data_IF_532740556707
#
_entry.id   IF_532740556707
#
_cell.length_a   1.000
_cell.length_b   1.000
_cell.length_c   1.000
_cell.angle_alpha   90.00
_cell.angle_beta   90.00
_cell.angle_gamma   90.00
#
_symmetry.space_group_name_H-M   'P 1'
#
loop_
_entity.id
_entity.type
_entity.pdbx_description
1 polymer ?
#
# COMPACT_ATOMS: atom_id res chain seq x y z
N UNK A 1 -23.97 22.91 10.34
CA UNK A 1 -24.90 21.62 9.22
C UNK A 1 -24.25 20.67 9.63
N UNK A 2 -26.06 20.02 9.92
CA UNK A 2 -26.40 18.65 10.69
C UNK A 2 -25.94 17.76 9.48
N UNK A 3 -24.98 16.84 9.79
CA UNK A 3 -24.37 15.74 9.01
C UNK A 3 -26.10 14.52 9.56
N UNK A 4 -26.15 13.95 8.23
CA UNK A 4 -27.22 12.97 8.53
C UNK A 4 -26.80 11.86 9.21
N UNK A 5 -27.21 11.64 10.79
CA UNK A 5 -26.67 10.55 11.47
C UNK A 5 -26.62 8.84 10.18
N UNK A 6 -27.72 8.39 9.27
CA UNK A 6 -27.39 7.36 8.00
C UNK A 6 -26.17 7.58 7.50
N UNK A 7 -25.53 9.01 7.28
CA UNK A 7 -24.48 8.94 6.64
C UNK A 7 -23.12 8.42 6.98
N UNK A 8 -23.02 8.98 8.13
CA UNK A 8 -22.38 8.28 9.02
C UNK A 8 -22.42 7.04 9.74
N UNK A 9 -22.94 6.60 9.84
CA UNK A 9 -23.61 4.85 9.73
C UNK A 9 -23.51 4.30 8.93
N UNK A 10 -23.64 4.86 7.08
CA UNK A 10 -23.37 3.93 6.10
C UNK A 10 -21.65 3.77 5.96
N UNK A 11 -21.36 4.72 6.19
CA UNK A 11 -19.64 4.93 5.99
C UNK A 11 -18.84 3.86 7.00
N UNK A 12 -19.75 3.76 7.95
CA UNK A 12 -18.93 2.77 9.36
C UNK A 12 -19.35 1.85 9.52
N UNK A 13 -20.24 0.90 8.71
CA UNK A 13 -21.23 -0.46 8.79
C UNK A 13 -20.71 -1.24 8.13
N UNK A 14 -19.89 -0.67 6.70
CA UNK A 14 -19.40 -1.32 5.92
C UNK A 14 -20.26 -1.24 5.01
N UNK A 15 -20.95 -0.98 4.54
CA UNK A 15 -22.10 -1.04 3.98
C UNK A 15 -22.08 0.15 2.44
N UNK A 16 -21.11 0.92 2.78
CA UNK A 16 -20.32 1.80 1.73
C UNK A 16 -19.18 0.95 1.07
N UNK A 17 -18.39 0.31 1.75
CA UNK A 17 -16.89 -0.53 1.18
C UNK A 17 -17.59 -1.47 0.27
N UNK A 18 -18.90 -2.52 0.62
CA UNK A 18 -19.77 -3.43 0.20
C UNK A 18 -19.94 -2.97 -1.32
N UNK A 19 -20.63 -1.98 -1.05
CA UNK A 19 -21.20 -1.15 -2.41
C UNK A 19 -20.04 -0.67 -3.56
N UNK A 20 -18.51 -0.01 -2.93
CA UNK A 20 -17.81 0.54 -3.39
C UNK A 20 -16.93 -0.88 -4.94
N UNK A 21 -17.18 -2.11 -3.42
CA UNK A 21 -16.57 -3.27 -4.18
C UNK A 21 -17.27 -3.60 -5.44
N UNK A 22 -18.80 -3.80 -5.25
CA UNK A 22 -19.64 -4.18 -5.87
C UNK A 22 -19.42 -3.58 -7.53
N UNK A 23 -19.31 -2.12 -7.34
CA UNK A 23 -18.91 -1.47 -8.55
C UNK A 23 -18.02 -1.26 -9.30
N UNK A 24 -17.01 -1.68 -8.54
CA UNK A 24 -15.39 -1.75 -9.18
C UNK A 24 -15.52 -3.20 -9.97
N UNK A 25 -16.41 -4.30 -9.19
CA UNK A 25 -15.89 -5.34 -9.81
C UNK A 25 -17.24 -5.22 -11.39
N UNK A 26 -18.14 -4.78 -11.23
CA UNK A 26 -18.83 -4.50 -12.19
C UNK A 26 -18.44 -3.69 -13.42
N UNK A 27 -17.08 -3.10 -13.11
CA UNK A 27 -16.44 -1.68 -13.97
C UNK A 27 -15.19 -2.37 -14.30
N UNK A 28 -15.19 -4.06 -13.95
CA UNK A 28 -13.42 -4.39 -13.90
C UNK A 28 -12.36 -3.73 -13.82
N UNK A 29 -12.48 -2.99 -12.45
CA UNK A 29 -11.61 -2.44 -11.14
C UNK A 29 -11.44 -3.17 -10.32
N UNK A 30 -9.73 -3.32 -9.97
CA UNK A 30 -9.36 -4.54 -9.05
C UNK A 30 -9.08 -3.80 -8.19
N UNK A 31 -9.91 -3.77 -7.13
CA UNK A 31 -10.54 -3.60 -5.77
C UNK A 31 -10.10 -4.56 -4.69
N UNK A 32 -9.27 -4.28 -3.37
CA UNK A 32 -9.88 -5.40 -2.64
C UNK A 32 -9.21 -4.39 -1.18
N UNK A 33 -9.82 -4.97 0.04
CA UNK A 33 -9.86 -4.00 1.11
C UNK A 33 -8.88 -5.14 2.30
N UNK A 34 -8.28 -4.57 2.68
CA UNK A 34 -7.20 -5.04 3.46
C UNK A 34 -7.20 -3.99 4.63
N UNK A 35 -7.33 -4.21 5.99
CA UNK A 35 -6.72 -3.68 7.41
C UNK A 35 -7.40 -2.30 7.29
N UNK A 36 -8.73 -2.22 6.73
CA UNK A 36 -9.59 -1.41 7.14
C UNK A 36 -9.05 -0.31 5.81
N UNK A 37 -8.92 -0.73 4.81
CA UNK A 37 -8.00 0.56 4.02
C UNK A 37 -8.55 -0.42 2.33
N UNK A 38 -8.95 -0.16 1.70
CA UNK A 38 -9.44 -0.50 -0.32
C UNK A 38 -8.08 -0.01 -1.03
N UNK A 39 -7.82 -1.19 -1.66
CA UNK A 39 -6.31 -1.40 -2.51
C UNK A 39 -6.64 -1.17 -3.59
N UNK A 40 -6.79 -0.49 -4.46
CA UNK A 40 -7.03 -0.18 -6.09
C UNK A 40 -5.46 0.11 -6.41
N UNK A 41 -4.77 -0.75 -7.00
CA UNK A 41 -3.41 0.01 -7.60
C UNK A 41 -3.33 0.96 -8.52
N UNK A 42 -2.75 1.78 -8.62
CA UNK A 42 -1.64 2.44 -7.68
C UNK A 42 -2.21 3.08 -6.61
N UNK A 43 -3.63 3.34 -6.55
CA UNK A 43 -3.83 3.87 -5.27
C UNK A 43 -4.49 3.28 -4.15
N UNK A 44 -4.32 4.08 -2.88
CA UNK A 44 -5.08 3.57 -1.09
C UNK A 44 -6.31 4.29 -0.94
N UNK A 45 -7.10 3.71 -0.72
CA UNK A 45 -8.50 4.37 -0.24
C UNK A 45 -8.86 4.12 1.04
N UNK A 46 -9.25 5.29 2.06
CA UNK A 46 -9.42 5.50 3.12
C UNK A 46 -10.68 5.95 3.73
N UNK A 47 -11.57 5.28 4.01
CA UNK A 47 -12.96 5.78 4.62
C UNK A 47 -12.64 6.99 5.84
N UNK A 48 -13.23 7.63 5.92
CA UNK A 48 -13.36 9.07 6.84
C UNK A 48 -14.75 9.22 7.33
N UNK A 49 -15.32 8.15 8.28
CA UNK A 49 -16.89 8.17 8.51
C UNK A 49 -16.77 9.91 8.89
N UNK A 50 -16.21 9.90 9.75
CA UNK A 50 -16.38 11.42 10.80
C UNK A 50 -16.38 12.45 10.11
N UNK A 51 -15.49 12.20 8.59
CA UNK A 51 -15.62 13.67 7.88
C UNK A 51 -17.02 13.44 6.82
N UNK A 52 -17.51 12.06 6.77
CA UNK A 52 -18.01 12.29 5.50
C UNK A 52 -17.48 12.19 4.19
N UNK A 53 -16.36 11.90 3.98
CA UNK A 53 -15.66 11.71 2.98
C UNK A 53 -14.63 10.31 2.86
N UNK A 54 -13.49 10.00 1.71
CA UNK A 54 -13.25 9.13 1.47
C UNK A 54 -11.29 10.41 1.63
N UNK A 55 -10.06 9.39 1.74
CA UNK A 55 -9.28 9.70 1.23
C UNK A 55 -8.72 8.83 0.16
N UNK A 56 -7.73 9.51 -0.94
CA UNK A 56 -7.71 8.58 -2.08
C UNK A 56 -5.97 9.42 -2.18
N UNK A 57 -4.93 8.64 -2.10
CA UNK A 57 -3.50 8.68 -2.13
C UNK A 57 -3.25 9.93 -1.30
N UNK A 58 -4.05 9.64 -0.03
CA UNK A 58 -4.00 10.83 0.83
C UNK A 58 -4.60 12.43 0.45
N UNK A 59 -5.50 12.67 -0.56
CA UNK A 59 -6.09 13.70 -0.93
C UNK A 59 -7.61 13.08 -0.43
N UNK A 60 -8.48 14.37 0.09
CA UNK A 60 -9.48 14.22 0.45
C UNK A 60 -10.56 14.28 -0.67
N UNK A 61 -11.60 13.13 -0.64
CA UNK A 61 -12.62 13.28 -1.35
C UNK A 61 -13.84 13.46 -0.88
N UNK A 62 -14.87 14.41 -1.48
CA UNK A 62 -15.91 14.11 -0.77
C UNK A 62 -17.54 13.84 -1.49
N UNK A 63 -17.10 13.57 -2.71
CA UNK A 63 -18.07 13.02 -3.49
C UNK A 63 -18.12 11.27 -3.69
N UNK A 64 -18.67 10.85 -2.42
CA UNK A 64 -18.81 9.65 -2.03
C UNK A 64 -20.03 8.56 -3.20
N UNK A 65 -20.32 9.45 -4.43
CA UNK A 65 -20.83 8.05 -5.18
C UNK A 65 -20.11 7.38 -5.72
N UNK A 66 -20.37 6.22 -5.79
CA UNK A 66 -19.81 4.70 -5.78
C UNK A 66 -18.68 4.83 -7.51
N UNK A 67 -19.93 4.94 -8.12
CA UNK A 67 -19.64 4.96 -9.55
C UNK A 67 -18.76 6.11 -9.83
N UNK A 68 -18.10 7.49 -8.89
CA UNK A 68 -17.72 8.39 -9.59
C UNK A 68 -16.13 7.86 -8.98
N UNK A 69 -15.91 7.69 -7.60
CA UNK A 69 -14.94 6.98 -7.25
C UNK A 69 -14.19 6.08 -7.74
N UNK A 70 -15.20 4.94 -7.94
CA UNK A 70 -14.24 4.01 -8.81
C UNK A 70 -13.81 4.24 -10.63
N UNK A 71 -14.77 5.04 -10.79
CA UNK A 71 -14.36 6.06 -12.80
C UNK A 71 -13.02 6.83 -12.19
N UNK A 72 -12.57 7.25 -11.22
CA UNK A 72 -11.29 7.99 -10.65
C UNK A 72 -10.11 6.96 -10.76
N UNK A 73 -10.27 6.14 -9.82
CA UNK A 73 -10.03 5.11 -9.63
C UNK A 73 -9.31 4.16 -11.02
N UNK A 74 -9.99 3.85 -11.66
CA UNK A 74 -9.61 3.24 -12.99
C UNK A 74 -8.95 3.97 -13.11
N UNK A 75 -9.39 5.28 -13.64
CA UNK A 75 -8.69 6.49 -14.72
C UNK A 75 -6.68 6.60 -13.94
N UNK A 76 -6.96 6.27 -12.58
CA UNK A 76 -5.51 6.35 -11.87
C UNK A 76 -5.00 4.83 -12.49
N UNK A 77 -5.52 3.67 -12.48
CA UNK A 77 -4.72 2.28 -12.83
C UNK A 77 -4.44 2.87 -14.30
N UNK A 78 -4.61 3.55 -14.72
CA UNK A 78 -4.01 3.53 -16.57
C UNK A 78 -2.90 4.42 -16.73
N UNK A 79 -2.81 5.66 -15.57
CA UNK A 79 -1.72 6.35 -15.63
C UNK A 79 -0.34 5.80 -15.05
N UNK A 80 0.66 5.77 -15.41
CA UNK A 80 2.10 5.55 -15.14
C UNK A 80 2.06 6.04 -13.87
N UNK A 81 2.74 4.94 -12.66
CA UNK A 81 2.94 5.47 -11.28
C UNK A 81 4.03 6.55 -11.16
N UNK A 82 4.08 7.66 -10.07
CA UNK A 82 4.70 8.82 -9.94
C UNK A 82 5.87 7.86 -8.77
N UNK A 83 6.76 7.10 -9.57
CA UNK A 83 7.31 6.43 -8.44
C UNK A 83 9.02 6.16 -8.68
N UNK A 84 9.66 6.51 -8.10
CA UNK A 84 11.12 6.72 -8.29
C UNK A 84 11.88 5.27 -7.64
N UNK A 85 12.18 4.68 -8.69
CA UNK A 85 12.47 2.91 -8.03
C UNK A 85 14.01 2.60 -7.47
N UNK A 86 14.53 3.76 -7.82
CA UNK A 86 15.85 4.06 -7.35
C UNK A 86 16.34 4.59 -6.46
N UNK A 87 15.99 5.51 -6.30
CA UNK A 87 15.53 6.24 -4.68
C UNK A 87 15.02 5.66 -3.58
N UNK A 88 14.31 4.71 -3.91
CA UNK A 88 13.17 3.81 -3.14
C UNK A 88 14.18 2.43 -2.89
N UNK A 89 15.17 1.97 -3.61
CA UNK A 89 16.06 1.27 -3.48
C UNK A 89 17.06 1.81 -2.45
N UNK A 90 17.43 2.84 -2.48
CA UNK A 90 18.39 3.47 -1.88
C UNK A 90 17.85 3.31 -0.39
N UNK A 91 16.94 3.21 -0.08
CA UNK A 91 16.33 4.24 1.24
C UNK A 91 16.16 2.43 2.20
N UNK A 92 15.74 1.76 0.63
CA UNK A 92 15.53 0.63 1.59
C UNK A 92 16.82 -0.41 2.18
N UNK A 93 18.07 -0.49 1.15
CA UNK A 93 19.44 -0.25 1.45
C UNK A 93 19.80 -0.13 2.48
N UNK A 94 19.36 1.36 3.28
CA UNK A 94 19.79 2.18 4.29
C UNK A 94 19.22 1.91 5.63
N UNK A 95 17.91 1.42 5.36
CA UNK A 95 17.45 0.81 6.36
C UNK A 95 17.99 -0.47 6.85
N UNK A 96 17.85 -1.19 5.55
CA UNK A 96 18.88 -2.54 5.40
C UNK A 96 19.96 -2.95 6.22
N UNK A 97 20.99 -1.76 5.63
CA UNK A 97 22.06 -1.84 6.69
C UNK A 97 22.27 -1.36 8.23
N UNK A 98 21.06 -1.11 8.18
CA UNK A 98 21.20 -0.31 9.80
C UNK A 98 20.73 -1.93 10.71
N UNK A 99 19.69 -2.77 10.48
CA UNK A 99 19.34 -4.14 10.51
C UNK A 99 20.74 -4.40 10.52
N UNK A 100 21.20 -4.88 9.17
CA UNK A 100 22.27 -5.72 9.58
C UNK A 100 23.61 -5.38 9.08
N UNK A 101 24.15 -4.50 10.33
CA UNK A 101 25.56 -3.90 10.46
C UNK A 101 26.78 -4.52 9.61
N UNK A 102 26.67 -5.71 9.66
CA UNK A 102 27.81 -7.02 9.06
C UNK A 102 27.19 -7.02 7.56
N UNK A 103 26.09 -6.48 7.04
CA UNK A 103 25.84 -6.59 5.62
C UNK A 103 25.05 -8.12 4.83
N UNK A 104 25.03 -8.85 6.09
CA UNK A 104 24.39 -10.34 5.55
C UNK A 104 23.25 -10.43 6.62
N UNK A 105 22.53 -11.11 5.78
CA UNK A 105 21.47 -12.13 6.30
C UNK A 105 19.77 -11.86 5.86
N UNK A 106 19.07 -12.43 6.18
CA UNK A 106 17.47 -11.52 5.31
C UNK A 106 16.77 -11.00 6.58
N UNK A 107 16.26 -9.75 6.28
CA UNK A 107 15.85 -8.87 7.63
C UNK A 107 14.48 -9.14 6.60
N UNK A 108 13.23 -8.78 7.98
CA UNK A 108 12.04 -8.86 7.78
C UNK A 108 11.60 -7.26 7.06
N UNK A 109 10.57 -7.55 6.25
CA UNK A 109 10.22 -6.01 5.76
C UNK A 109 9.51 -5.03 6.82
N UNK A 110 8.73 -6.05 7.57
CA UNK A 110 8.14 -5.03 8.48
C UNK A 110 9.20 -3.99 9.68
N UNK A 111 10.45 -5.27 9.98
CA UNK A 111 11.55 -4.58 10.54
C UNK A 111 12.27 -3.11 9.83
N UNK A 112 12.47 -3.47 8.25
CA UNK A 112 12.84 -2.50 7.25
C UNK A 112 11.92 -1.47 7.41
N UNK A 113 10.24 -1.43 7.94
CA UNK A 113 9.55 -0.14 7.84
C UNK A 113 9.71 0.36 9.40
N UNK A 114 9.74 0.22 10.26
CA UNK A 114 9.86 -0.20 11.14
C UNK A 114 10.88 1.41 11.66
N UNK A 115 12.23 1.21 10.84
CA UNK A 115 13.25 1.71 10.20
C UNK A 115 13.40 3.02 9.69
N UNK A 116 12.34 2.64 8.38
CA UNK A 116 11.59 3.72 7.57
C UNK A 116 10.88 4.93 8.42
N UNK A 117 10.11 4.66 9.18
CA UNK A 117 9.34 5.12 10.47
C UNK A 117 10.20 5.73 11.48
N UNK A 118 10.78 5.60 11.85
CA UNK A 118 11.61 5.86 13.73
C UNK A 118 10.72 7.18 13.90
N UNK A 119 10.83 8.31 13.34
CA UNK A 119 10.75 10.00 13.57
C UNK A 119 9.14 9.57 14.34
N UNK A 120 8.84 10.33 15.27
CA UNK A 120 7.43 10.87 15.96
C UNK A 120 6.71 11.31 14.81
N UNK A 121 5.43 10.24 14.72
CA UNK A 121 4.43 10.58 13.12
C UNK A 121 4.53 10.04 11.98
N UNK A 122 6.09 9.72 11.40
CA UNK A 122 6.34 9.10 10.42
C UNK A 122 5.47 7.84 9.90
N UNK A 123 5.02 7.09 10.47
CA UNK A 123 3.98 5.52 10.99
C UNK A 123 2.85 5.72 10.45
N UNK A 124 2.15 7.45 10.80
CA UNK A 124 0.90 7.62 10.15
C UNK A 124 1.09 7.97 8.59
N UNK A 125 2.04 8.89 8.28
CA UNK A 125 2.57 9.50 7.43
C UNK A 125 2.81 8.45 6.38
N UNK A 126 3.40 7.06 6.29
CA UNK A 126 3.78 6.29 5.57
C UNK A 126 3.59 5.10 6.25
N UNK A 127 2.41 4.40 5.81
CA UNK A 127 1.36 3.52 6.61
C UNK A 127 1.86 2.05 5.90
N UNK A 128 1.87 1.12 6.57
CA UNK A 128 2.43 -0.58 6.25
C UNK A 128 1.68 -0.85 4.36
N UNK A 129 0.34 -0.36 4.69
CA UNK A 129 -0.06 -0.91 2.77
C UNK A 129 0.54 0.60 2.14
N UNK A 130 0.78 1.68 2.19
CA UNK A 130 1.80 1.96 1.07
C UNK A 130 3.19 1.70 0.83
N UNK A 131 3.50 1.17 2.15
CA UNK A 131 4.68 0.41 2.32
C UNK A 131 4.93 -0.73 1.03
N UNK A 132 3.72 -1.51 1.61
CA UNK A 132 4.09 -2.53 0.48
C UNK A 132 3.52 -2.79 -0.98
N UNK A 133 2.25 -1.41 -1.62
CA UNK A 133 2.30 -0.70 -2.51
C UNK A 133 3.97 -0.42 -3.54
N UNK A 134 4.71 0.33 -2.53
CA UNK A 134 5.95 0.81 -2.65
C UNK A 134 6.66 -0.22 -3.26
N UNK A 135 6.53 -1.78 -2.39
CA UNK A 135 7.36 -2.55 -2.49
C UNK A 135 7.13 -3.33 -3.92
N UNK A 136 5.72 -3.67 -4.38
CA UNK A 136 5.32 -3.69 -5.54
C UNK A 136 5.70 -3.30 -6.81
N UNK A 137 5.95 -1.87 -6.38
CA UNK A 137 6.05 -0.80 -7.34
C UNK A 137 7.74 -1.13 -8.18
N UNK A 138 8.75 -1.30 -6.45
CA UNK A 138 10.06 -2.01 -6.73
C UNK A 138 9.97 -3.04 -7.31
N UNK A 139 9.60 -3.85 -6.95
CA UNK A 139 9.34 -5.36 -7.77
C UNK A 139 9.47 -5.39 -9.51
N UNK A 140 7.88 -4.77 -9.83
CA UNK A 140 7.77 -4.14 -11.02
C UNK A 140 8.90 -3.13 -11.87
N UNK A 141 9.46 -2.86 -11.18
CA UNK A 141 10.21 -1.69 -11.80
C UNK A 141 11.47 -2.40 -12.44
N UNK A 142 12.12 -4.19 -12.18
CA UNK A 142 13.12 -4.60 -12.95
C UNK A 142 14.09 -3.82 -11.82
N UNK A 143 14.14 -2.92 -11.28
CA UNK A 143 15.57 -2.38 -10.40
C UNK A 143 15.55 -2.91 -9.12
N UNK A 144 16.83 -3.28 -9.45
CA UNK A 144 17.58 -4.51 -8.20
C UNK A 144 18.75 -3.93 -7.93
N UNK A 145 19.46 -3.15 -8.38
CA UNK A 145 20.84 -2.84 -7.78
C UNK A 145 21.29 -1.44 -7.60
N UNK A 146 21.75 -1.23 -6.18
CA UNK A 146 21.83 -0.03 -5.33
C UNK A 146 22.83 0.84 -6.90
N UNK A 147 23.03 1.70 -6.52
CA UNK A 147 24.39 2.79 -6.81
C UNK A 147 25.58 2.11 -6.11
N UNK A 148 25.96 1.56 -5.02
CA UNK A 148 26.61 0.95 -4.43
C UNK A 148 27.13 -0.28 -5.01
N UNK A 149 26.29 -1.26 -5.83
CA UNK A 149 26.49 -2.47 -6.64
C UNK A 149 25.61 -3.73 -6.25
N UNK A 150 25.26 -3.02 -4.86
CA UNK A 150 24.52 -4.17 -3.81
C UNK A 150 23.04 -4.94 -4.55
N UNK A 151 22.93 -5.97 -4.62
CA UNK A 151 22.02 -6.30 -5.44
C UNK A 151 20.99 -6.91 -4.53
N UNK A 152 19.46 -6.30 -4.62
CA UNK A 152 18.25 -6.96 -3.54
C UNK A 152 17.86 -8.29 -4.27
N UNK A 153 17.46 -9.19 -3.21
CA UNK A 153 17.01 -10.66 -3.39
C UNK A 153 15.51 -10.26 -2.25
N UNK A 154 14.89 -10.82 -2.88
CA UNK A 154 13.26 -11.04 -2.37
C UNK A 154 13.41 -12.16 -1.82
N UNK A 155 12.59 -12.71 -0.20
CA UNK A 155 12.58 -13.88 0.92
C UNK A 155 11.49 -13.79 0.68
N UNK A 156 10.52 -15.28 0.29
CA UNK A 156 9.38 -15.56 1.16
C UNK A 156 9.49 -15.95 2.54
N UNK A 157 8.20 -15.85 3.23
CA UNK A 157 7.90 -16.53 4.40
C UNK A 157 7.90 -17.68 3.92
N UNK A 158 8.45 -18.97 5.04
CA UNK A 158 8.60 -20.36 5.16
C UNK A 158 7.46 -21.31 5.76
N UNK A 159 6.75 -20.30 6.46
CA UNK A 159 5.81 -20.31 7.36
C UNK A 159 3.95 -19.38 7.06
N UNK A 160 2.94 -20.25 7.18
CA UNK A 160 1.96 -20.48 7.23
C UNK A 160 1.09 -19.36 7.88
N UNK A 161 2.20 -18.57 9.29
CA UNK A 161 1.86 -17.98 10.32
C UNK A 161 2.64 -16.58 10.76
N UNK A 162 3.09 -16.83 9.87
CA UNK A 162 4.20 -15.68 10.68
C UNK A 162 3.41 -14.49 10.44
N UNK A 163 3.18 -13.94 11.51
CA UNK A 163 3.04 -12.21 11.59
C UNK A 163 4.12 -11.41 11.10
N UNK A 164 4.10 -10.60 10.14
CA UNK A 164 5.10 -9.66 9.48
C UNK A 164 4.92 -9.71 7.57
N UNK A 165 4.19 -10.06 7.22
CA UNK A 165 3.88 -10.59 5.92
C UNK A 165 2.84 -9.16 5.45
N UNK A 166 4.20 -8.49 4.78
CA UNK A 166 3.49 -7.18 3.72
C UNK A 166 2.38 -7.69 2.72
N UNK A 167 0.93 -7.22 2.78
CA UNK A 167 0.48 -7.40 1.59
C UNK A 167 -0.37 -6.87 0.76
N UNK A 168 -0.17 -6.24 -0.67
CA UNK A 168 -0.97 -5.43 -1.75
C UNK A 168 -1.55 -6.81 -2.94
N UNK A 169 -1.95 -5.38 -3.47
CA UNK A 169 -2.83 -5.88 -4.47
C UNK A 169 -1.91 -5.50 -5.70
N UNK A 170 -1.51 -6.87 -6.64
CA UNK A 170 -1.28 -6.11 -8.26
C UNK A 170 -2.10 -5.23 -9.11
N UNK A 171 -1.09 -4.69 -10.08
CA UNK A 171 -2.49 -4.03 -10.65
C UNK A 171 -2.96 -5.33 -12.16
N UNK A 172 -3.15 -6.54 -11.93
CA UNK A 172 -3.94 -7.78 -12.40
C UNK A 172 -4.90 -8.19 -11.19
N UNK A 173 -5.11 -7.52 -10.28
CA UNK A 173 -6.21 -8.09 -9.16
C UNK A 173 -5.32 -9.01 -8.71
N UNK A 174 -4.45 -9.43 -8.41
CA UNK A 174 -3.64 -10.67 -7.78
C UNK A 174 -2.95 -10.02 -6.55
N UNK A 175 -3.16 -10.87 -5.29
CA UNK A 175 -2.93 -10.47 -4.30
C UNK A 175 -1.49 -10.73 -4.14
N UNK A 176 -0.11 -9.97 -3.94
CA UNK A 176 1.20 -10.15 -3.34
C UNK A 176 1.69 -9.83 -2.46
N UNK A 177 2.57 -10.63 -1.70
CA UNK A 177 3.21 -10.63 -0.55
C UNK A 177 4.26 -11.01 -0.45
N UNK A 178 4.51 -9.88 0.70
CA UNK A 178 6.28 -9.35 0.92
C UNK A 178 6.84 -9.76 1.99
N UNK A 179 7.54 -10.29 2.25
CA UNK A 179 8.01 -10.83 3.58
C UNK A 179 9.25 -10.12 4.26
N UNK A 180 10.80 -10.75 3.67
CA UNK A 180 11.98 -10.50 3.58
C UNK A 180 12.81 -10.02 2.74
N UNK A 181 14.07 -9.22 2.94
CA UNK A 181 15.01 -8.96 1.96
C UNK A 181 16.18 -9.02 2.56
N UNK A 182 16.95 -9.40 1.33
CA UNK A 182 18.56 -9.42 1.89
C UNK A 182 19.32 -8.59 0.47
N UNK A 183 20.65 -7.91 1.04
CA UNK A 183 21.27 -7.16 -0.26
C UNK A 183 22.72 -8.25 -0.09
N UNK A 184 23.41 -7.85 -1.54
CA UNK A 184 24.31 -8.98 -1.55
C UNK A 184 25.29 -8.65 -2.35
#
# INVERSE_FOLDING_TARGET
>A
MHRSVDEVDYLSSGAYTKELLAVAAEQGVAMFEEDERLLCYPSLVKLLPGDGALEIDRRREKRLRPSVVVGALAAAQQRPPRFKAETFLESLASAYSLLAPDGTGVQRLVDVWDVLTLLPGQAKDYTKPEFARDLYLLDQSGVTSTKAGRTLRWHGSSGTRGGGVLTTVAKTGQQQRYWGVSFS
#
